data_IF_748691735690
#
_entry.id   IF_748691735690
#
_cell.length_a   1.000
_cell.length_b   1.000
_cell.length_c   1.000
_cell.angle_alpha   90.00
_cell.angle_beta   90.00
_cell.angle_gamma   90.00
#
_symmetry.space_group_name_H-M   'P 1'
#
loop_
_entity.id
_entity.type
_entity.pdbx_description
1 polymer ?
#
# COMPACT_ATOMS: atom_id res chain seq x y z
N UNK A 1 1.82 -12.40 25.81
CA UNK A 1 1.75 -11.53 24.82
C UNK A 1 1.81 -12.50 23.36
N UNK A 2 0.86 -12.75 22.31
CA UNK A 2 1.61 -12.91 21.59
C UNK A 2 2.26 -12.10 20.54
N UNK A 3 3.45 -12.27 20.04
CA UNK A 3 4.41 -11.58 19.13
C UNK A 3 3.98 -12.50 17.56
N UNK A 4 3.79 -11.17 17.12
CA UNK A 4 3.39 -10.88 15.44
C UNK A 4 4.88 -11.06 14.91
N UNK A 5 5.81 -12.04 14.33
CA UNK A 5 6.81 -11.69 14.17
C UNK A 5 6.42 -11.26 12.25
N UNK A 6 7.03 -9.81 11.52
CA UNK A 6 6.74 -9.65 10.21
C UNK A 6 8.13 -9.07 9.71
N UNK A 7 8.63 -10.28 9.03
CA UNK A 7 9.78 -9.99 8.50
C UNK A 7 11.31 -9.46 9.45
N UNK A 8 11.13 -9.61 10.53
CA UNK A 8 11.84 -9.02 11.55
C UNK A 8 11.73 -8.11 12.52
N UNK A 9 10.37 -7.72 12.49
CA UNK A 9 9.68 -6.33 13.50
C UNK A 9 8.90 -7.27 14.19
N UNK A 10 8.52 -6.87 15.53
CA UNK A 10 7.93 -7.72 16.73
C UNK A 10 6.93 -6.86 17.28
N UNK A 11 6.12 -6.99 16.69
CA UNK A 11 4.44 -6.12 17.11
C UNK A 11 4.02 -6.88 18.71
N UNK A 12 4.01 -5.98 19.53
CA UNK A 12 3.10 -6.25 20.67
C UNK A 12 1.46 -5.76 21.04
N UNK A 13 0.73 -7.11 20.74
CA UNK A 13 -0.16 -6.65 20.79
C UNK A 13 -1.32 -7.65 20.17
N UNK A 14 -2.48 -8.13 21.22
CA UNK A 14 -3.29 -9.41 20.64
C UNK A 14 -4.25 -8.70 19.60
N UNK A 15 -4.38 -9.38 18.94
CA UNK A 15 -5.22 -9.48 17.28
C UNK A 15 -6.51 -9.72 17.30
N UNK A 16 -7.54 -9.54 17.37
CA UNK A 16 -8.67 -10.10 16.58
C UNK A 16 -8.73 -10.33 14.96
N UNK A 17 -7.98 -9.28 14.43
CA UNK A 17 -7.34 -9.60 13.12
C UNK A 17 -6.94 -11.22 13.10
N UNK A 18 -7.62 -12.01 11.76
CA UNK A 18 -6.60 -13.50 11.50
C UNK A 18 -5.13 -12.65 10.98
N UNK A 19 -4.27 -13.58 11.18
CA UNK A 19 -2.48 -13.65 10.94
C UNK A 19 -2.77 -13.61 9.52
N UNK A 20 -3.67 -14.74 8.94
CA UNK A 20 -3.68 -15.03 7.48
C UNK A 20 -4.49 -14.08 6.74
N UNK A 21 -5.18 -12.75 7.59
CA UNK A 21 -5.39 -11.70 6.17
C UNK A 21 -4.53 -10.86 5.78
N UNK A 22 -3.10 -10.37 6.88
CA UNK A 22 -2.28 -9.52 6.54
C UNK A 22 -0.81 -10.62 6.26
N UNK A 23 -0.35 -10.00 5.15
CA UNK A 23 0.87 -10.41 4.64
C UNK A 23 1.87 -8.74 4.49
N UNK A 24 2.87 -9.12 4.52
CA UNK A 24 4.09 -8.31 4.19
C UNK A 24 4.72 -8.40 4.10
N UNK A 25 5.56 -8.00 3.04
CA UNK A 25 7.07 -8.68 2.13
C UNK A 25 8.28 -7.24 2.12
N UNK A 26 8.94 -7.52 2.47
CA UNK A 26 10.38 -6.47 3.01
C UNK A 26 11.37 -6.60 1.40
N UNK A 27 11.29 -5.90 1.38
CA UNK A 27 12.31 -5.58 -0.50
C UNK A 27 13.53 -4.72 -0.10
N UNK A 28 13.94 -4.51 0.76
CA UNK A 28 15.10 -3.40 1.24
C UNK A 28 16.54 -3.15 -0.04
N UNK A 29 16.41 -4.48 -0.77
CA UNK A 29 17.65 -4.14 -1.42
C UNK A 29 17.24 -3.94 -2.79
N UNK A 30 16.47 -2.19 -3.29
CA UNK A 30 16.81 -1.43 -3.86
C UNK A 30 16.51 -2.04 -5.34
N UNK A 31 15.27 -2.56 -5.52
CA UNK A 31 14.85 -3.12 -7.08
C UNK A 31 14.25 -2.19 -7.55
N UNK A 32 14.38 -1.09 -6.95
CA UNK A 32 13.40 -0.10 -7.90
C UNK A 32 14.15 1.81 -7.77
N UNK A 33 14.26 2.23 -8.50
CA UNK A 33 14.27 3.33 -8.75
C UNK A 33 12.96 4.49 -7.76
N UNK A 34 13.61 4.49 -7.02
CA UNK A 34 12.61 5.35 -6.09
C UNK A 34 12.02 6.83 -6.35
N UNK A 35 13.15 7.61 -6.59
CA UNK A 35 13.33 8.82 -7.06
C UNK A 35 12.74 9.00 -8.54
N UNK A 36 12.50 8.08 -9.06
CA UNK A 36 11.34 8.08 -10.62
C UNK A 36 10.01 7.87 -10.01
N UNK A 37 9.82 7.17 -8.99
CA UNK A 37 8.63 6.97 -8.89
C UNK A 37 7.94 8.39 -7.72
N UNK A 38 8.43 8.60 -7.15
CA UNK A 38 8.57 10.20 -6.59
C UNK A 38 8.26 11.04 -7.06
N UNK A 39 9.69 11.62 -8.11
CA UNK A 39 9.02 12.55 -9.36
C UNK A 39 7.76 11.90 -10.46
N UNK A 40 7.49 10.84 -10.68
CA UNK A 40 6.33 10.69 -11.29
C UNK A 40 5.07 11.24 -10.69
N UNK A 41 4.85 10.31 -9.10
CA UNK A 41 3.61 11.44 -8.54
C UNK A 41 3.68 12.74 -8.16
N UNK A 42 4.87 13.56 -8.18
CA UNK A 42 4.55 14.83 -7.79
C UNK A 42 4.19 15.14 -9.51
N UNK A 43 4.57 14.97 -10.66
CA UNK A 43 4.18 15.21 -12.00
C UNK A 43 3.11 15.08 -11.80
N UNK A 44 2.20 13.93 -11.61
CA UNK A 44 1.15 13.70 -11.35
C UNK A 44 -0.11 14.32 -10.69
N UNK A 45 0.39 14.82 -9.81
CA UNK A 45 -0.35 15.99 -8.78
C UNK A 45 -0.08 17.01 -9.53
N UNK A 46 0.92 18.06 -10.81
CA UNK A 46 0.97 18.63 -11.05
C UNK A 46 -0.11 18.96 -12.48
N UNK A 47 -0.01 17.89 -12.88
CA UNK A 47 -0.74 17.37 -14.26
C UNK A 47 -2.43 17.54 -13.59
N UNK A 48 -2.30 16.51 -12.65
CA UNK A 48 -3.93 16.34 -12.99
C UNK A 48 -4.64 16.84 -11.51
N UNK A 49 -3.85 17.37 -11.01
CA UNK A 49 -4.28 18.11 -9.43
C UNK A 49 -4.28 16.47 -8.31
N UNK A 50 -4.81 16.87 -7.30
CA UNK A 50 -4.96 15.67 -5.80
C UNK A 50 -6.72 15.86 -6.09
N UNK A 51 -6.56 14.43 -5.10
CA UNK A 51 -8.05 14.40 -4.50
C UNK A 51 -8.11 13.93 -3.13
N UNK A 52 -8.22 14.25 -2.17
CA UNK A 52 -8.83 15.37 -2.12
C UNK A 52 -7.64 16.40 -2.38
N UNK A 53 -8.18 17.44 -2.65
CA UNK A 53 -7.69 19.10 -2.15
C UNK A 53 -7.01 19.63 -1.19
N UNK A 54 -6.86 18.94 0.17
CA UNK A 54 -6.13 18.50 0.93
C UNK A 54 -5.44 17.33 1.87
N UNK A 55 -4.50 17.62 2.15
CA UNK A 55 -3.48 16.60 3.09
C UNK A 55 -4.32 15.46 3.63
N UNK A 56 -3.90 14.16 3.49
CA UNK A 56 -3.08 13.84 3.23
C UNK A 56 -3.73 13.58 1.31
N UNK A 57 -2.79 14.43 0.46
CA UNK A 57 -3.14 14.25 -1.55
C UNK A 57 -3.04 12.53 -1.65
N UNK A 58 -3.97 12.61 -2.51
CA UNK A 58 -3.73 11.40 -3.26
C UNK A 58 -3.70 11.58 -4.97
N UNK A 59 -3.58 10.95 -5.51
CA UNK A 59 -3.54 11.11 -7.25
C UNK A 59 -4.92 10.46 -7.61
N UNK A 60 -5.32 11.04 -8.42
CA UNK A 60 -6.51 10.54 -9.20
C UNK A 60 -6.53 8.81 -9.93
N UNK A 61 -7.71 7.96 -9.74
CA UNK A 61 -7.52 6.60 -9.69
C UNK A 61 -7.27 6.43 -11.15
N UNK A 62 -6.80 5.68 -11.07
CA UNK A 62 -6.03 4.02 -12.36
C UNK A 62 -4.63 4.72 -12.54
N UNK A 63 -3.53 5.12 -11.65
CA UNK A 63 -2.66 6.31 -11.86
C UNK A 63 -1.30 4.45 -12.65
N UNK A 64 -1.79 3.58 -12.09
CA UNK A 64 -0.90 2.48 -13.06
C UNK A 64 -1.00 2.23 -14.21
N UNK A 65 -2.50 2.63 -14.94
CA UNK A 65 -2.73 2.17 -16.31
C UNK A 65 -2.03 3.74 -17.00
N UNK A 66 -2.02 4.76 -16.58
CA UNK A 66 -1.08 6.11 -16.88
C UNK A 66 0.42 5.61 -16.91
N UNK A 67 0.80 5.17 -16.06
CA UNK A 67 2.49 4.76 -15.65
C UNK A 67 3.14 3.57 -16.24
N UNK A 68 1.91 2.68 -16.58
CA UNK A 68 2.43 1.28 -16.98
C UNK A 68 3.17 0.94 -18.52
N UNK A 69 3.51 2.39 -18.98
CA UNK A 69 4.57 2.00 -20.31
C UNK A 69 6.03 2.82 -19.33
N UNK A 70 5.84 3.43 -18.12
CA UNK A 70 7.39 3.45 -18.01
C UNK A 70 7.80 2.34 -17.34
N UNK A 71 9.10 1.62 -17.34
CA UNK A 71 9.78 0.68 -17.25
C UNK A 71 9.74 0.14 -15.42
N UNK A 72 10.01 1.35 -14.52
CA UNK A 72 9.96 1.34 -13.16
C UNK A 72 9.03 1.12 -12.67
N UNK A 73 7.63 1.49 -13.58
CA UNK A 73 6.22 1.21 -13.00
C UNK A 73 5.89 -0.60 -13.61
N UNK A 74 6.27 -0.50 -14.34
CA UNK A 74 5.91 -2.02 -15.29
C UNK A 74 6.42 -2.74 -14.09
N UNK A 75 8.00 -2.78 -13.49
CA UNK A 75 8.80 -3.71 -12.76
C UNK A 75 7.83 -4.16 -11.29
N UNK A 76 8.09 -2.20 -11.01
CA UNK A 76 7.09 -2.58 -9.88
C UNK A 76 5.63 -3.55 -9.47
N UNK A 77 5.13 -3.25 -10.93
CA UNK A 77 3.48 -3.93 -10.91
C UNK A 77 3.60 -5.24 -10.99
N UNK A 78 4.83 -5.62 -11.50
CA UNK A 78 5.19 -7.57 -11.96
C UNK A 78 5.36 -8.17 -10.68
N UNK A 79 6.34 -7.48 -9.50
CA UNK A 79 6.87 -7.65 -8.87
C UNK A 79 5.57 -7.76 -7.28
N UNK A 80 4.65 -6.89 -7.68
CA UNK A 80 3.48 -6.98 -6.58
C UNK A 80 2.64 -8.14 -7.04
N UNK A 81 2.29 -8.32 -8.31
CA UNK A 81 1.82 -9.40 -8.61
C UNK A 81 2.72 -11.01 -8.62
N UNK A 82 4.17 -10.82 -8.12
CA UNK A 82 4.86 -12.09 -7.78
C UNK A 82 4.34 -12.66 -6.49
N UNK A 83 4.69 -11.31 -5.80
CA UNK A 83 4.28 -11.31 -4.14
C UNK A 83 3.06 -12.24 -4.43
N UNK A 84 1.94 -11.37 -4.70
CA UNK A 84 0.60 -11.94 -4.59
C UNK A 84 0.31 -13.31 -4.60
N UNK A 85 0.98 -13.75 -5.65
CA UNK A 85 0.76 -15.21 -6.69
C UNK A 85 1.70 -16.17 -5.56
N UNK A 86 2.71 -15.43 -4.57
CA UNK A 86 3.49 -15.98 -3.59
C UNK A 86 2.35 -16.56 -1.97
N UNK A 87 1.32 -15.83 -1.75
CA UNK A 87 0.22 -15.70 -0.83
C UNK A 87 -1.07 -16.71 -1.42
N UNK A 88 -1.44 -16.50 -2.47
CA UNK A 88 -2.86 -16.54 -3.17
C UNK A 88 -2.39 -17.57 -4.11
N UNK A 89 -3.42 -18.56 -4.52
CA UNK A 89 -3.75 -19.79 -5.62
C UNK A 89 -4.45 -19.19 -6.77
N UNK A 90 -4.78 -17.91 -6.55
CA UNK A 90 -6.16 -17.24 -7.67
C UNK A 90 -5.45 -16.32 -8.43
N UNK A 91 -5.58 -15.86 -9.44
CA UNK A 91 -5.74 -14.84 -10.57
C UNK A 91 -6.17 -13.49 -9.96
N UNK A 92 -5.65 -12.53 -10.38
CA UNK A 92 -6.12 -11.11 -9.71
C UNK A 92 -6.13 -10.24 -10.98
N UNK A 93 -7.09 -9.15 -10.39
CA UNK A 93 -7.26 -8.39 -11.79
C UNK A 93 -7.23 -7.03 -10.83
N UNK A 94 -6.63 -6.43 -11.29
CA UNK A 94 -6.62 -4.70 -10.79
C UNK A 94 -7.53 -4.23 -11.01
N UNK A 95 -8.22 -3.31 -10.57
CA UNK A 95 -9.35 -2.26 -10.23
C UNK A 95 -8.78 -0.71 -10.43
N UNK A 96 -7.85 -0.62 -8.99
CA UNK A 96 -7.95 0.65 -8.90
C UNK A 96 -6.33 1.00 -8.66
N UNK A 97 -5.99 1.97 -9.05
CA UNK A 97 -4.20 2.13 -7.81
C UNK A 97 -4.44 3.77 -7.93
N UNK A 98 -3.30 4.14 -7.07
CA UNK A 98 -3.49 5.65 -6.89
C UNK A 98 -2.17 5.62 -5.77
N UNK A 99 -1.45 7.18 -5.85
CA UNK A 99 -0.62 6.90 -4.80
C UNK A 99 -0.60 8.20 -3.81
N UNK A 100 -0.23 8.23 -2.74
CA UNK A 100 -1.10 9.01 -1.13
C UNK A 100 0.55 9.87 -1.25
N UNK A 101 0.48 10.45 -0.79
CA UNK A 101 1.45 12.14 -0.36
C UNK A 101 0.89 12.41 1.18
N UNK A 102 1.44 12.06 1.93
CA UNK A 102 1.46 12.30 3.65
C UNK A 102 2.30 13.33 3.86
N UNK A 103 1.87 14.49 4.04
CA UNK A 103 1.83 15.76 4.94
C UNK A 103 2.02 16.38 6.00
N UNK A 104 2.36 17.55 6.96
CA UNK A 104 2.01 17.26 8.00
C UNK A 104 0.13 16.95 8.57
N UNK A 105 -0.24 16.51 9.48
CA UNK A 105 -1.18 16.52 10.01
C UNK A 105 -2.56 15.79 8.87
N UNK A 106 -1.64 14.75 8.07
CA UNK A 106 -2.40 13.93 7.06
C UNK A 106 -3.07 12.61 7.92
N UNK A 107 -3.73 12.86 7.95
CA UNK A 107 -5.12 12.03 7.99
C UNK A 107 -5.95 11.35 7.92
N UNK A 108 -5.99 10.09 7.09
CA UNK A 108 -7.18 9.23 6.21
C UNK A 108 -7.89 8.93 7.55
N UNK A 109 -9.60 9.70 8.06
CA UNK A 109 -10.12 8.22 9.00
C UNK A 109 -10.08 7.06 8.61
N UNK A 110 -10.21 5.95 9.58
CA UNK A 110 -10.65 4.72 9.31
C UNK A 110 -11.58 4.16 8.22
N UNK A 111 -11.25 3.54 7.41
CA UNK A 111 -11.56 2.91 5.67
C UNK A 111 -11.81 1.91 5.30
N UNK A 112 -12.38 1.49 4.44
CA UNK A 112 -12.17 -0.06 3.91
C UNK A 112 -12.22 0.17 2.48
N UNK A 113 -11.77 -0.75 1.73
CA UNK A 113 -11.95 -0.93 0.52
C UNK A 113 -13.26 -1.65 -0.19
N UNK A 114 -13.71 -1.58 -1.34
CA UNK A 114 -14.85 -2.52 -1.53
C UNK A 114 -14.29 -3.61 -2.76
N UNK A 115 -13.04 -4.36 -2.34
CA UNK A 115 -12.11 -4.75 -3.16
C UNK A 115 -11.67 -6.06 -2.32
N UNK A 116 -11.44 -7.09 -3.05
CA UNK A 116 -10.72 -8.78 -1.92
C UNK A 116 -9.39 -8.25 -1.83
N UNK A 117 -8.53 -7.55 -2.28
CA UNK A 117 -7.21 -7.24 -1.88
C UNK A 117 -6.75 -5.82 -2.36
N UNK A 118 -6.28 -5.32 -1.05
CA UNK A 118 -5.57 -4.40 -0.98
C UNK A 118 -4.36 -4.24 -0.79
N UNK A 119 -3.20 -3.88 -1.19
CA UNK A 119 -1.81 -3.69 -1.99
C UNK A 119 -1.17 -1.99 -1.03
N UNK A 120 -0.20 -2.14 -0.26
CA UNK A 120 0.53 -0.63 -0.34
C UNK A 120 2.15 -1.05 -0.42
N UNK A 121 2.30 -0.69 -1.25
CA UNK A 121 3.65 -0.10 -1.07
C UNK A 121 4.01 1.24 -0.84
N UNK A 122 5.33 1.25 -0.01
CA UNK A 122 6.17 2.23 1.01
C UNK A 122 7.08 2.83 -0.05
N UNK A 123 6.85 3.90 -0.90
CA UNK A 123 7.83 4.09 -1.90
C UNK A 123 9.20 5.22 -0.59
N UNK A 124 8.51 6.07 -0.36
CA UNK A 124 9.27 6.62 0.56
C UNK A 124 8.51 7.03 2.15
N UNK A 125 9.64 6.70 2.77
CA UNK A 125 9.10 7.52 4.82
C UNK A 125 10.36 7.12 5.59
N UNK A 126 11.08 8.27 6.15
CA UNK A 126 12.05 8.18 6.98
C UNK A 126 11.42 7.65 8.24
N UNK A 127 10.27 8.00 8.56
CA UNK A 127 9.98 7.58 10.02
C UNK A 127 8.82 6.37 9.58
N UNK A 128 9.77 4.97 10.00
CA UNK A 128 8.51 3.52 9.43
C UNK A 128 7.40 3.68 10.52
N UNK A 129 7.96 4.12 11.92
CA UNK A 129 6.70 3.82 12.83
C UNK A 129 5.54 4.27 12.76
N UNK A 130 5.41 5.30 11.83
CA UNK A 130 3.96 5.89 10.94
C UNK A 130 3.51 5.49 9.53
N UNK A 131 3.23 4.04 9.92
CA UNK A 131 2.63 3.32 8.86
C UNK A 131 1.40 3.40 8.32
N UNK A 132 0.45 1.83 8.65
CA UNK A 132 -0.74 1.90 8.39
C UNK A 132 -1.33 1.16 9.65
N UNK A 133 -2.43 2.14 10.42
CA UNK A 133 -3.02 1.44 11.52
C UNK A 133 -3.99 0.59 11.10
N UNK A 134 -4.17 -0.74 11.58
CA UNK A 134 -5.36 -1.80 10.81
C UNK A 134 -6.01 -2.28 12.35
N UNK A 135 -7.71 -1.24 12.15
CA UNK A 135 -8.37 -1.60 12.87
C UNK A 135 -8.22 -1.03 14.63
N UNK A 136 -7.93 -0.13 14.51
CA UNK A 136 -7.16 0.47 15.40
C UNK A 136 -6.01 -0.31 16.99
N UNK A 137 -5.96 -1.14 16.55
CA UNK A 137 -4.94 -2.44 17.11
C UNK A 137 -4.11 -2.65 16.76
N UNK A 138 -3.21 -2.54 15.25
CA UNK A 138 -1.64 -2.11 15.23
C UNK A 138 -1.32 -1.69 14.01
N UNK A 139 0.18 -1.08 14.44
CA UNK A 139 0.60 -0.29 13.21
C UNK A 139 1.68 -1.05 13.14
N UNK A 140 1.23 -1.24 11.70
CA UNK A 140 2.22 -1.77 10.28
C UNK A 140 3.05 -0.70 9.91
N UNK A 141 4.41 -1.08 10.09
CA UNK A 141 5.51 0.31 10.16
C UNK A 141 5.40 0.49 8.57
N UNK A 142 5.43 1.61 7.68
CA UNK A 142 5.77 1.64 6.65
C UNK A 142 7.48 1.77 5.99
N UNK A 143 7.52 0.66 6.02
CA UNK A 143 8.62 0.00 5.87
C UNK A 143 9.37 0.87 4.09
N UNK A 144 10.66 1.75 4.15
CA UNK A 144 10.71 1.92 2.47
C UNK A 144 11.16 0.44 1.95
N UNK A 145 10.61 0.53 0.41
CA UNK A 145 10.50 -0.81 -0.11
C UNK A 145 10.18 -2.45 0.37
N UNK A 146 8.96 -1.69 1.17
CA UNK A 146 8.02 -2.76 1.55
C UNK A 146 6.63 -2.74 1.20
N UNK A 147 6.20 -3.71 1.33
CA UNK A 147 4.75 -4.34 0.53
C UNK A 147 3.80 -4.83 1.80
N UNK A 148 2.80 -4.28 1.76
CA UNK A 148 1.28 -4.88 2.82
C UNK A 148 0.50 -5.19 2.16
N UNK A 149 0.14 -6.12 2.16
CA UNK A 149 -1.12 -6.83 1.56
C UNK A 149 -2.24 -7.29 2.59
N UNK A 150 -3.63 -6.90 1.89
CA UNK A 150 -4.34 -7.07 3.15
C UNK A 150 -5.75 -6.74 2.63
N UNK A 151 -6.60 -7.97 3.37
CA UNK A 151 -8.15 -8.04 2.44
C UNK A 151 -8.46 -6.51 2.83
N UNK A 152 -9.45 -5.69 1.56
CA UNK A 152 -9.53 -4.69 1.22
C UNK A 152 -11.13 -4.47 2.23
N UNK A 153 -11.47 -5.57 2.55
CA UNK A 153 -12.61 -4.89 4.33
C UNK A 153 -12.28 -4.68 5.13
N UNK A 154 -10.85 -5.42 5.74
CA UNK A 154 -9.90 -4.70 6.52
C UNK A 154 -10.44 -3.38 6.76
N UNK A 155 -10.65 -2.59 8.24
CA UNK A 155 -10.95 -1.36 8.30
C UNK A 155 -9.29 -0.99 8.80
N UNK A 156 -8.99 0.11 8.05
CA UNK A 156 -7.42 1.04 7.90
C UNK A 156 -7.44 2.17 8.05
N UNK A 157 -5.95 2.96 8.44
CA UNK A 157 -5.76 4.32 8.07
C UNK A 157 -4.20 4.29 8.09
N UNK A 158 -4.21 5.75 7.51
CA UNK A 158 -2.64 6.22 7.58
C UNK A 158 -2.57 6.96 8.83
N UNK A 159 -1.19 6.36 9.81
CA UNK A 159 -0.97 6.85 10.65
C UNK A 159 -0.62 8.47 10.60
N UNK A 160 -1.32 9.26 11.11
CA UNK A 160 -0.93 10.51 11.76
C UNK A 160 1.19 10.69 11.65
N UNK A 161 1.38 11.34 11.09
CA UNK A 161 2.79 12.01 11.62
C UNK A 161 2.71 13.42 12.20
N UNK A 162 3.84 13.33 13.63
CA UNK A 162 3.70 14.90 14.39
C UNK A 162 3.99 15.92 13.57
N UNK A 163 3.20 17.20 13.84
CA UNK A 163 4.10 17.86 12.78
C UNK A 163 5.67 18.87 12.70
N UNK A 164 6.16 18.93 13.94
CA UNK A 164 7.36 18.58 13.97
C UNK A 164 8.32 17.87 13.01
N UNK A 165 7.60 17.03 12.57
CA UNK A 165 8.49 15.75 11.75
C UNK A 165 8.10 16.36 10.46
N UNK A 166 6.55 16.42 10.05
CA UNK A 166 5.67 16.66 8.97
C UNK A 166 6.58 17.74 8.53
N UNK A 167 6.61 18.91 9.07
CA UNK A 167 6.99 19.98 8.27
C UNK A 167 7.79 20.09 7.08
N UNK A 168 8.95 19.42 7.05
CA UNK A 168 10.12 19.33 6.42
C UNK A 168 9.50 18.92 4.64
N UNK A 169 9.79 19.13 3.53
CA UNK A 169 9.48 18.28 2.38
C UNK A 169 10.56 17.23 2.41
N UNK A 170 11.39 16.71 2.44
CA UNK A 170 12.14 15.76 2.35
C UNK A 170 11.78 14.49 3.34
N UNK A 171 10.66 14.66 4.79
CA UNK A 171 10.34 13.69 5.41
C UNK A 171 8.54 13.49 4.92
N UNK A 172 8.12 14.15 3.25
CA UNK A 172 6.91 13.65 3.12
C UNK A 172 6.95 12.41 3.22
N UNK A 173 5.84 11.76 3.36
CA UNK A 173 5.61 9.97 3.12
C UNK A 173 4.91 9.98 1.95
N UNK A 174 5.30 8.72 0.93
CA UNK A 174 4.71 8.22 -0.29
C UNK A 174 4.42 6.94 -0.30
N UNK A 175 3.27 6.54 -0.75
CA UNK A 175 2.80 5.01 -0.86
C UNK A 175 2.02 5.33 -2.26
N UNK A 176 2.53 3.83 -2.65
CA UNK A 176 1.07 3.47 -3.63
C UNK A 176 0.52 2.39 -3.58
N UNK A 177 -0.81 2.71 -3.56
CA UNK A 177 -2.21 1.61 -3.34
C UNK A 177 -2.29 0.82 -4.63
N UNK A 178 -2.55 -0.39 -4.33
CA UNK A 178 -3.17 -0.89 -5.69
C UNK A 178 -4.03 -1.67 -5.06
N UNK A 179 -5.38 -1.78 -5.65
CA UNK A 179 -6.68 -2.76 -5.60
C UNK A 179 -7.04 -3.85 -6.53
N UNK A 180 -7.15 -4.62 -5.73
CA UNK A 180 -7.47 -6.06 -6.54
C UNK A 180 -8.98 -6.71 -6.21
N UNK A 181 -9.66 -7.29 -7.33
CA UNK A 181 -10.68 -8.44 -7.31
C UNK A 181 -9.79 -9.52 -7.68
N UNK A 182 -10.39 -10.89 -7.03
CA UNK A 182 -9.90 -12.28 -7.51
C UNK A 182 -10.72 -12.50 -8.40
N UNK A 183 -10.14 -13.29 -9.27
CA UNK A 183 -10.74 -13.82 -10.20
C UNK A 183 -11.76 -14.51 -10.30
N UNK A 184 -12.49 -15.13 -10.23
CA UNK A 184 -13.81 -16.08 -9.79
C UNK A 184 -14.03 -16.90 -11.25
N UNK A 185 -13.52 -16.15 -12.25
CA UNK A 185 -13.66 -17.06 -13.62
C UNK A 185 -12.72 -18.17 -13.66
N UNK A 186 -11.63 -18.68 -12.76
CA UNK A 186 -11.11 -19.57 -12.43
C UNK A 186 -11.01 -21.08 -11.42
N UNK A 187 -11.98 -20.50 -10.97
CA UNK A 187 -12.19 -21.75 -10.10
C UNK A 187 -12.85 -23.11 -10.40
N UNK A 188 -11.38 -24.02 -10.04
CA UNK A 188 -11.73 -25.50 -10.82
C UNK A 188 -12.83 -26.33 -10.43
N UNK A 189 -13.96 -25.70 -9.56
CA UNK A 189 -15.35 -26.53 -9.00
C UNK A 189 -16.20 -25.91 -10.24
N UNK A 190 -15.98 -25.12 -11.37
CA UNK A 190 -16.81 -24.87 -12.12
C UNK A 190 -17.12 -26.16 -13.84
N UNK A 191 -15.85 -27.34 -13.32
CA UNK A 191 -16.13 -27.99 -14.24
C UNK A 191 -17.38 -29.11 -13.68
N UNK A 192 -18.72 -28.48 -14.20
CA UNK A 192 -20.29 -29.46 -14.07
C UNK A 192 -19.73 -30.33 -15.33
N UNK A 193 -19.77 -31.62 -14.82
CA UNK A 193 -20.35 -32.68 -15.48
C UNK A 193 -21.50 -32.96 -16.78
#
# INVERSE_FOLDING_TARGET
MPRLKVNNYVFYREFKVSKEEIRYDDWRKGLFNKENLVRDIEEEFKINGASPAVPPYQTKVNLYERMKNKTHWSDLYKKIRHSLMRYYTKEFILQESWANKAVENSAFGFHTHDRDITVVYYVKNNYPEFGTNIDEQVIIPGVEDSLLIFDGKIRHQLCNMPFELAVHPYNHRYSIVFDFNIDKSTNPDNITE
#
